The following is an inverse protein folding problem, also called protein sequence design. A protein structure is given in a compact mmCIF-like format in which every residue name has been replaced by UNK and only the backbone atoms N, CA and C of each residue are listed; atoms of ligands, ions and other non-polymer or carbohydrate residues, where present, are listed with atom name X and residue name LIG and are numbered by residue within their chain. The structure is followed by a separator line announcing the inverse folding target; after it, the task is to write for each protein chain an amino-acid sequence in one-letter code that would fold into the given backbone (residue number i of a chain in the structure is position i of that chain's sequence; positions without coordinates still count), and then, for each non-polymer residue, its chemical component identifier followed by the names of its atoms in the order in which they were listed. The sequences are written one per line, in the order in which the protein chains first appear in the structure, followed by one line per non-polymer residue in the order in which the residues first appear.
data_IF_717924558228
#
_entry.id   IF_717924558228
#
_cell.length_a   1.000
_cell.length_b   1.000
_cell.length_c   1.000
_cell.angle_alpha   90.00
_cell.angle_beta   90.00
_cell.angle_gamma   90.00
#
_symmetry.space_group_name_H-M   'P 1'
#
loop_
_entity.id
_entity.type
_entity.pdbx_description
1 polymer ?
#
# COMPACT_ATOMS: atom_id res chain seq x y z
N UNK A 1 9.16 -2.35 -16.33
CA UNK A 1 8.81 -2.41 -15.30
C UNK A 1 7.39 -3.29 -15.21
N UNK A 2 7.28 -4.26 -14.33
CA UNK A 2 5.88 -5.13 -14.63
C UNK A 2 5.36 -4.43 -13.55
N UNK A 3 3.99 -5.04 -13.59
CA UNK A 3 3.31 -4.58 -12.30
C UNK A 3 3.20 -5.29 -11.45
N UNK A 4 3.14 -6.57 -11.22
CA UNK A 4 3.81 -7.26 -10.32
C UNK A 4 4.95 -6.88 -9.19
N UNK A 5 6.44 -5.87 -10.28
CA UNK A 5 7.04 -5.61 -9.05
C UNK A 5 6.95 -4.64 -8.82
N UNK A 6 6.11 -3.52 -9.81
CA UNK A 6 5.18 -2.28 -8.82
C UNK A 6 4.73 -2.69 -7.60
N UNK A 7 3.95 -3.71 -7.38
CA UNK A 7 2.65 -4.24 -6.70
C UNK A 7 3.60 -4.40 -5.52
N UNK A 8 4.50 -5.55 -5.52
CA UNK A 8 5.57 -5.92 -4.36
C UNK A 8 6.63 -4.82 -3.66
N UNK A 9 6.81 -4.02 -4.54
CA UNK A 9 7.72 -2.71 -4.46
C UNK A 9 6.41 -1.60 -3.19
N UNK A 10 5.57 -1.48 -3.95
CA UNK A 10 4.07 -0.74 -2.77
C UNK A 10 4.29 -1.08 -1.75
N UNK A 11 3.80 -2.47 -1.63
CA UNK A 11 3.19 -3.53 -0.42
C UNK A 11 4.79 -3.66 0.49
N UNK A 12 5.75 -3.40 -0.12
CA UNK A 12 7.29 -3.71 0.32
C UNK A 12 7.24 -2.53 1.64
N UNK A 13 7.33 -1.11 0.98
CA UNK A 13 7.75 0.06 1.49
C UNK A 13 6.10 0.64 2.23
N UNK A 14 5.32 0.02 1.76
CA UNK A 14 4.05 0.26 2.71
C UNK A 14 4.47 -0.50 4.40
N UNK A 15 4.97 -1.31 4.31
CA UNK A 15 5.40 -2.20 5.66
C UNK A 15 6.13 -1.57 6.38
N UNK A 16 7.18 -0.85 5.71
CA UNK A 16 8.64 -0.25 6.23
C UNK A 16 8.12 1.20 6.54
N UNK A 17 7.18 1.73 6.12
CA UNK A 17 6.51 2.95 6.64
C UNK A 17 6.12 2.69 8.33
N UNK A 18 4.80 1.44 7.82
CA UNK A 18 4.38 1.06 8.96
C UNK A 18 5.13 0.83 10.58
N UNK A 19 6.22 0.16 10.21
CA UNK A 19 7.39 -0.20 11.07
C UNK A 19 8.36 1.18 11.87
N UNK A 20 8.30 2.18 11.00
CA UNK A 20 9.17 3.46 11.64
C UNK A 20 7.79 4.15 11.97
N UNK A 21 6.70 4.03 11.47
CA UNK A 21 5.61 4.94 12.37
C UNK A 21 5.46 3.89 13.93
N UNK A 22 5.58 2.54 14.33
CA UNK A 22 5.52 1.87 15.44
C UNK A 22 6.65 2.44 16.03
N UNK A 23 7.93 2.49 15.91
CA UNK A 23 9.44 3.36 15.67
C UNK A 23 9.10 4.66 16.45
N UNK A 24 8.51 5.29 15.86
CA UNK A 24 8.11 6.72 15.82
C UNK A 24 7.08 7.15 17.44
N UNK A 25 6.04 6.08 17.34
CA UNK A 25 5.44 6.23 18.50
C UNK A 25 6.04 5.93 19.90
N UNK A 26 6.73 4.77 19.83
CA UNK A 26 7.84 4.67 21.22
C UNK A 26 8.18 6.29 21.73
N UNK A 27 8.43 7.28 21.04
CA UNK A 27 9.16 8.55 21.46
C UNK A 27 7.55 9.83 21.29
N UNK A 28 6.81 9.86 20.16
CA UNK A 28 5.96 10.66 20.30
C UNK A 28 4.80 9.99 20.63
N UNK A 29 3.69 10.57 21.93
CA UNK A 29 2.80 9.66 22.29
C UNK A 29 1.70 10.95 22.74
N UNK A 30 1.86 11.85 22.74
CA UNK A 30 0.73 13.11 22.60
C UNK A 30 -0.60 13.12 21.68
N UNK A 31 -1.39 13.47 22.04
CA UNK A 31 -2.87 13.53 21.09
C UNK A 31 -2.33 13.88 19.86
N UNK A 32 -1.57 14.82 19.40
CA UNK A 32 -0.89 14.67 17.55
C UNK A 32 -0.19 13.58 17.30
N UNK A 33 0.38 12.60 17.57
CA UNK A 33 0.55 11.51 17.17
C UNK A 33 -0.74 10.45 16.82
N UNK A 34 -1.76 10.40 17.48
CA UNK A 34 -2.77 10.03 17.40
C UNK A 34 -3.54 10.39 16.80
N UNK A 35 -3.78 11.91 16.41
CA UNK A 35 -4.70 12.50 14.93
C UNK A 35 -3.66 12.50 14.05
N UNK A 36 -2.52 12.24 13.93
CA UNK A 36 -1.32 12.13 12.70
C UNK A 36 -1.90 10.78 12.08
N UNK A 37 -1.94 9.68 13.31
CA UNK A 37 -2.28 8.42 12.60
C UNK A 37 -3.51 8.25 12.22
N UNK A 38 -4.71 9.00 12.43
CA UNK A 38 -5.91 8.89 12.26
C UNK A 38 -6.53 9.59 10.85
N UNK A 39 -5.71 10.82 10.67
CA UNK A 39 -6.15 11.83 9.59
C UNK A 39 -5.23 11.18 8.52
N UNK A 40 -3.68 10.78 8.33
CA UNK A 40 -3.00 10.78 7.42
C UNK A 40 -2.76 9.32 7.01
N UNK A 41 -2.25 8.54 8.45
CA UNK A 41 -1.83 7.47 8.21
C UNK A 41 -2.91 6.07 7.68
N UNK A 42 -3.89 6.09 8.09
CA UNK A 42 -5.06 5.52 7.93
C UNK A 42 -5.83 5.89 6.93
N UNK A 43 -5.63 7.02 6.73
CA UNK A 43 -6.40 7.07 4.85
C UNK A 43 -5.56 6.86 3.96
N UNK A 44 -3.94 6.83 4.43
CA UNK A 44 -3.08 6.94 3.15
C UNK A 44 -3.08 4.70 3.16
N UNK A 45 -3.27 3.91 3.92
CA UNK A 45 -2.81 2.85 4.28
C UNK A 45 -4.58 2.20 3.45
N UNK A 46 -5.48 2.42 4.03
CA UNK A 46 -6.72 2.35 3.12
C UNK A 46 -6.98 2.61 1.57
N UNK A 47 -5.89 3.57 0.95
CA UNK A 47 -5.86 4.11 -0.28
C UNK A 47 -4.44 3.06 -1.02
N UNK A 48 -3.59 2.72 0.00
CA UNK A 48 -2.52 1.93 -0.69
C UNK A 48 -3.35 0.57 -0.73
N UNK A 49 -4.06 -0.41 -0.18
CA UNK A 49 -5.25 -1.98 -0.27
C UNK A 49 -6.09 -1.41 -1.50
N UNK A 50 -6.61 -0.41 -1.44
CA UNK A 50 -7.50 -0.26 -2.95
C UNK A 50 -6.64 0.06 -3.59
N UNK A 51 -5.61 0.25 -4.19
CA UNK A 51 -4.24 0.15 -5.41
C UNK A 51 -4.16 -0.89 -5.61
N UNK A 52 -3.65 -1.85 -4.70
CA UNK A 52 -3.15 -3.32 -4.56
C UNK A 52 -4.24 -3.89 -5.39
N UNK A 53 -5.46 -3.91 -4.55
CA UNK A 53 -6.72 -4.60 -5.11
C UNK A 53 -6.51 -4.01 -6.57
N UNK A 54 -6.76 -3.31 -7.01
CA UNK A 54 -7.21 -2.74 -8.33
C UNK A 54 -5.66 -3.11 -8.90
N UNK A 55 -4.73 -3.27 -9.03
CA UNK A 55 -3.64 -3.86 -9.62
C UNK A 55 -3.50 -5.43 -9.80
N UNK A 56 -4.14 -6.07 -8.73
CA UNK A 56 -3.94 -7.32 -8.59
C UNK A 56 -5.25 -7.55 -9.89
N UNK A 57 -6.83 -7.21 -9.91
CA UNK A 57 -7.52 -7.15 -11.08
C UNK A 57 -7.16 -6.55 -12.50
N UNK A 58 -5.69 -5.74 -12.78
CA UNK A 58 -5.59 -5.12 -13.92
C UNK A 58 -4.85 -6.70 -14.66
N UNK A 59 -4.01 -6.84 -13.26
CA UNK A 59 -3.30 -8.21 -14.11
C UNK A 59 -3.84 -9.64 -14.37
N UNK A 60 -4.83 -10.00 -13.71
CA UNK A 60 -5.91 -10.97 -14.15
C UNK A 60 -6.45 -10.45 -15.61
N UNK A 61 -7.09 -9.55 -15.46
CA UNK A 61 -7.37 -8.60 -16.81
C UNK A 61 -6.54 -8.53 -18.23
N UNK A 62 -4.78 -8.32 -17.88
CA UNK A 62 -4.25 -8.63 -18.70
C UNK A 62 -3.74 -9.81 -19.05
N UNK A 63 -3.71 -10.75 -18.34
CA UNK A 63 -3.67 -12.05 -18.59
C UNK A 63 -4.69 -13.04 -19.50
N UNK A 64 -5.84 -12.75 -19.22
CA UNK A 64 -6.98 -12.79 -20.18
C UNK A 64 -6.65 -12.31 -21.15
N UNK A 65 -6.35 -11.33 -21.46
CA UNK A 65 -6.31 -10.42 -22.76
C UNK A 65 -5.12 -10.99 -23.83
N UNK A 66 -4.07 -11.40 -23.14
CA UNK A 66 -2.88 -12.29 -23.50
C UNK A 66 -3.31 -13.53 -23.93
N UNK A 67 -3.94 -14.54 -23.35
CA UNK A 67 -4.73 -15.84 -23.63
C UNK A 67 -5.86 -15.80 -24.89
N UNK A 68 -5.95 -14.81 -24.77
CA UNK A 68 -7.27 -14.04 -26.04
C UNK A 68 -6.54 -13.88 -27.30
N UNK A 69 -5.58 -13.21 -27.51
CA UNK A 69 -4.44 -13.07 -28.68
C UNK A 69 -3.90 -13.89 -29.49
N UNK A 70 -3.19 -14.70 -28.50
CA UNK A 70 -2.72 -16.24 -28.67
C UNK A 70 -3.62 -17.21 -29.27
#
# INVERSE_FOLDING_TARGET
MSLAGTKARLSGITKELWLNWHETKNYWKDAKSEEFERQYLSELFLGIDRTISVMEKLDELLAKVRKDCE
#
